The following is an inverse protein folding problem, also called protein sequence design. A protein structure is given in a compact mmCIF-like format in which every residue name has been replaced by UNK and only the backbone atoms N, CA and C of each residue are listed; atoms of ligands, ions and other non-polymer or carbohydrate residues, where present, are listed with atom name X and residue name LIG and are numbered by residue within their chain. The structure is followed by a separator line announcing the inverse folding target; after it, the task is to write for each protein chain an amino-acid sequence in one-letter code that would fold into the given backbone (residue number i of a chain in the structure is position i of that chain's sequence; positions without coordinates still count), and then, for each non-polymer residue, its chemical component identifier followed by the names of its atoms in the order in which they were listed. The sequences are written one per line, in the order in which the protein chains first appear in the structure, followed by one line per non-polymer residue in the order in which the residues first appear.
data_IF_882673372935
#
_entry.id   IF_882673372935
#
_cell.length_a   1.000
_cell.length_b   1.000
_cell.length_c   1.000
_cell.angle_alpha   90.00
_cell.angle_beta   90.00
_cell.angle_gamma   90.00
#
_symmetry.space_group_name_H-M   'P 1'
#
loop_
_entity.id
_entity.type
_entity.pdbx_description
1 polymer ?
#
# COMPACT_ATOMS: atom_id res chain seq x y z
N UNK A 1 37.91 2.52 16.04
CA UNK A 1 37.16 2.73 17.53
C UNK A 1 35.87 1.84 16.88
N UNK A 2 35.84 0.87 18.28
CA UNK A 2 34.85 -0.14 18.22
C UNK A 2 33.66 0.64 18.52
N UNK A 3 32.61 0.82 18.15
CA UNK A 3 31.32 1.15 18.04
C UNK A 3 30.62 -0.16 18.79
N UNK A 4 30.79 0.06 20.49
CA UNK A 4 29.67 -0.76 20.58
C UNK A 4 28.42 -0.47 20.06
N UNK A 5 27.94 -1.90 19.84
CA UNK A 5 26.42 -2.19 19.08
C UNK A 5 26.23 -2.31 20.02
N UNK A 6 25.92 -1.19 21.09
CA UNK A 6 24.32 -1.65 21.99
C UNK A 6 23.18 -1.94 21.24
N UNK A 7 22.74 -3.04 21.63
CA UNK A 7 21.07 -2.98 20.60
C UNK A 7 20.16 -2.57 21.09
N UNK A 8 19.62 -1.37 20.52
CA UNK A 8 18.87 -0.36 21.43
C UNK A 8 17.64 -1.24 21.29
N UNK A 9 16.93 -0.92 23.04
CA UNK A 9 15.39 -2.29 23.20
C UNK A 9 14.61 -1.78 22.44
N UNK A 10 14.12 -2.56 21.31
CA UNK A 10 12.93 -2.58 20.79
C UNK A 10 11.69 -2.77 21.86
N UNK A 11 10.95 -2.01 20.86
CA UNK A 11 9.23 -1.81 21.64
C UNK A 11 8.36 -2.51 21.67
N UNK A 12 7.89 -3.35 22.23
CA UNK A 12 6.88 -4.61 22.22
C UNK A 12 5.80 -3.92 22.05
N UNK A 13 5.48 -2.59 22.12
CA UNK A 13 3.87 -1.77 21.99
C UNK A 13 3.84 -0.70 20.50
N UNK A 14 4.97 -1.20 19.67
CA UNK A 14 5.25 -0.23 18.65
C UNK A 14 4.17 -1.49 18.06
N UNK A 15 3.29 -1.10 17.52
CA UNK A 15 2.55 -1.76 15.46
C UNK A 15 2.74 -0.97 14.65
N UNK A 16 3.03 -1.62 13.23
CA UNK A 16 3.75 -1.62 12.30
C UNK A 16 2.22 -1.41 11.13
N UNK A 17 1.94 -0.53 10.82
CA UNK A 17 0.98 -0.38 9.46
C UNK A 17 1.88 -0.46 8.26
N UNK A 18 1.50 -0.82 7.42
CA UNK A 18 2.10 -0.42 5.86
C UNK A 18 1.69 -0.45 4.99
N UNK A 19 1.99 -0.40 3.86
CA UNK A 19 1.37 -0.45 2.37
C UNK A 19 2.25 -0.42 1.38
N UNK A 20 2.28 -1.27 0.25
CA UNK A 20 3.08 -1.74 -0.53
C UNK A 20 2.33 -1.98 -1.64
N UNK A 21 2.69 -1.37 -3.07
CA UNK A 21 2.59 -1.75 -4.07
C UNK A 21 3.27 -2.12 -4.75
N UNK A 22 2.78 -4.11 -5.00
CA UNK A 22 3.17 -5.11 -5.57
C UNK A 22 4.17 -5.03 -7.15
N UNK A 23 3.81 -4.19 -7.60
CA UNK A 23 4.48 -4.14 -9.01
C UNK A 23 3.83 -5.34 -10.05
N UNK A 24 2.67 -5.21 -10.12
CA UNK A 24 1.72 -6.16 -11.08
C UNK A 24 2.14 -7.63 -10.77
N UNK A 25 1.53 -7.86 -9.35
CA UNK A 25 1.52 -9.43 -9.03
C UNK A 25 0.94 -10.33 -9.62
N UNK A 26 0.58 -10.77 -10.72
CA UNK A 26 -0.08 -11.53 -11.11
C UNK A 26 0.40 -13.22 -10.91
N UNK A 27 -0.04 -13.91 -11.40
CA UNK A 27 0.18 -15.63 -11.25
C UNK A 27 0.52 -16.20 -12.06
N UNK A 28 0.11 -17.38 -13.47
CA UNK A 28 1.18 -17.81 -14.70
C UNK A 28 -0.46 -18.38 -15.35
N UNK A 29 -1.19 -18.43 -15.07
CA UNK A 29 -2.75 -18.69 -15.34
C UNK A 29 -2.75 -17.24 -16.76
N UNK A 30 -3.48 -17.49 -17.35
CA UNK A 30 -4.81 -16.40 -18.15
C UNK A 30 -5.93 -16.56 -17.61
N UNK A 31 -6.59 -15.25 -17.97
CA UNK A 31 -7.96 -15.34 -17.12
C UNK A 31 -8.66 -14.67 -18.70
N UNK A 32 -9.00 -15.32 -19.16
CA UNK A 32 -9.98 -14.43 -20.30
C UNK A 32 -10.81 -13.83 -20.23
N UNK A 33 -11.50 -12.94 -18.71
CA UNK A 33 -11.93 -11.91 -18.92
C UNK A 33 -10.68 -10.62 -18.52
N UNK A 34 -9.54 -10.70 -18.08
CA UNK A 34 -8.83 -9.24 -17.80
C UNK A 34 -7.51 -9.89 -18.63
N UNK A 35 -6.97 -7.99 -18.73
CA UNK A 35 -5.62 -8.01 -19.42
C UNK A 35 -4.37 -8.71 -18.98
N UNK A 36 -4.10 -9.67 -18.77
CA UNK A 36 -3.41 -10.49 -18.02
C UNK A 36 -2.59 -11.08 -19.00
N UNK A 37 -2.47 -11.27 -20.21
CA UNK A 37 -1.96 -11.77 -21.09
C UNK A 37 -0.43 -12.40 -21.03
N UNK A 38 -0.69 -10.75 -20.62
CA UNK A 38 1.34 -10.46 -20.96
C UNK A 38 2.42 -10.88 -19.65
N UNK A 39 1.28 -11.44 -18.66
CA UNK A 39 1.87 -12.35 -17.54
C UNK A 39 1.51 -13.62 -17.76
N UNK A 40 1.58 -14.13 -18.74
CA UNK A 40 1.95 -15.83 -18.78
C UNK A 40 3.28 -16.50 -19.63
N UNK A 41 3.46 -17.74 -19.17
CA UNK A 41 4.83 -18.29 -19.73
C UNK A 41 4.56 -18.00 -21.12
N UNK A 42 3.85 -17.90 -22.16
CA UNK A 42 4.04 -17.45 -23.27
C UNK A 42 3.84 -16.39 -23.71
N UNK A 43 3.49 -15.34 -22.76
CA UNK A 43 3.10 -13.86 -23.09
C UNK A 43 4.45 -13.20 -23.31
N UNK A 44 3.77 -11.44 -23.66
CA UNK A 44 5.13 -10.25 -23.83
C UNK A 44 6.01 -10.27 -22.91
N UNK A 45 5.99 -10.71 -21.26
CA UNK A 45 6.71 -10.78 -20.40
C UNK A 45 7.41 -12.15 -20.09
N UNK A 46 7.05 -13.09 -20.62
CA UNK A 46 7.10 -14.56 -20.17
C UNK A 46 7.39 -14.54 -18.84
N UNK A 47 6.09 -14.36 -18.06
CA UNK A 47 5.97 -14.38 -17.34
C UNK A 47 5.78 -16.28 -16.43
N UNK A 48 7.12 -16.77 -15.99
CA UNK A 48 7.56 -18.75 -15.61
C UNK A 48 6.87 -18.78 -14.41
N UNK A 49 6.53 -19.58 -14.10
CA UNK A 49 5.75 -20.28 -12.14
C UNK A 49 7.93 -19.59 -11.57
N UNK A 50 8.94 -19.87 -12.40
CA UNK A 50 10.09 -19.66 -11.62
C UNK A 50 10.16 -17.92 -11.25
N UNK A 51 9.21 -17.13 -12.09
CA UNK A 51 10.05 -16.09 -11.97
C UNK A 51 8.55 -15.42 -10.68
N UNK A 52 7.53 -15.89 -11.25
CA UNK A 52 6.65 -15.83 -9.67
C UNK A 52 6.79 -16.29 -8.44
N UNK A 53 7.47 -17.35 -8.53
CA UNK A 53 8.02 -17.55 -7.18
C UNK A 53 9.00 -16.86 -6.43
N UNK A 54 10.06 -16.49 -7.52
CA UNK A 54 11.51 -15.87 -7.52
C UNK A 54 10.84 -13.93 -6.76
N UNK A 55 9.46 -13.97 -7.20
CA UNK A 55 9.25 -12.17 -7.01
C UNK A 55 8.36 -12.52 -5.54
N UNK A 56 7.56 -13.90 -5.31
CA UNK A 56 6.65 -13.80 -4.20
C UNK A 56 7.83 -14.27 -2.91
N UNK A 57 8.77 -14.43 -3.30
CA UNK A 57 9.79 -14.81 -2.01
C UNK A 57 10.59 -13.06 -1.91
N UNK A 58 10.52 -12.35 -3.00
CA UNK A 58 11.34 -11.23 -2.40
C UNK A 58 10.21 -10.59 -1.69
N UNK A 59 8.57 -9.93 -1.96
CA UNK A 59 8.23 -9.18 -1.66
C UNK A 59 7.56 -9.97 -0.45
N UNK A 60 7.89 -11.41 0.41
CA UNK A 60 7.77 -11.72 1.17
C UNK A 60 8.60 -11.89 2.33
N UNK A 61 10.01 -11.56 2.08
CA UNK A 61 11.33 -11.08 2.66
C UNK A 61 11.24 -9.84 2.95
N UNK A 62 10.68 -8.90 2.11
CA UNK A 62 10.32 -7.29 1.80
C UNK A 62 9.45 -6.89 3.15
N UNK A 63 8.15 -7.53 3.20
CA UNK A 63 6.85 -7.50 3.99
C UNK A 63 7.33 -7.64 5.25
N UNK A 64 8.33 -8.83 5.72
CA UNK A 64 8.36 -9.31 6.90
C UNK A 64 9.58 -8.23 7.81
N UNK A 65 10.13 -7.72 6.74
CA UNK A 65 11.19 -6.77 7.55
C UNK A 65 10.74 -5.17 7.86
N UNK A 66 9.61 -4.63 7.36
CA UNK A 66 8.99 -3.50 7.85
C UNK A 66 8.83 -2.89 9.06
N UNK A 67 9.24 -2.03 9.25
CA UNK A 67 9.25 -1.77 11.26
C UNK A 67 10.04 -2.76 11.83
N UNK A 68 10.83 -3.28 11.74
CA UNK A 68 11.65 -4.62 12.02
C UNK A 68 12.70 -3.77 12.63
N UNK A 69 13.54 -2.88 12.11
CA UNK A 69 14.53 -1.70 13.08
C UNK A 69 13.93 -1.41 14.78
N UNK A 70 12.48 -1.22 14.53
CA UNK A 70 12.29 -0.09 15.55
C UNK A 70 11.26 -1.39 16.47
N UNK A 71 10.44 -2.00 16.08
CA UNK A 71 10.08 -3.17 16.56
C UNK A 71 10.15 -4.48 16.51
N UNK A 72 10.33 -5.97 17.26
CA UNK A 72 10.25 -7.18 16.49
C UNK A 72 8.95 -7.92 16.52
N UNK A 73 7.67 -7.24 16.29
CA UNK A 73 6.73 -7.43 16.17
C UNK A 73 6.59 -7.66 14.22
N UNK A 74 6.31 -8.38 14.10
CA UNK A 74 5.99 -8.27 12.42
C UNK A 74 5.06 -7.40 12.20
N UNK A 75 4.67 -6.62 10.57
CA UNK A 75 3.98 -5.78 10.22
C UNK A 75 2.06 -6.11 10.79
N UNK A 76 1.98 -5.56 11.18
CA UNK A 76 0.35 -5.27 11.99
C UNK A 76 -0.71 -5.48 11.14
N UNK A 77 -0.39 -4.43 9.88
CA UNK A 77 -1.81 -4.56 8.71
C UNK A 77 -0.38 -3.97 7.49
N UNK A 78 -1.04 -4.40 6.39
CA UNK A 78 0.05 -4.58 5.62
C UNK A 78 -1.32 -4.37 4.51
N UNK A 79 -1.67 -2.49 3.90
CA UNK A 79 -2.08 -2.74 2.69
C UNK A 79 -1.72 -2.98 1.32
N UNK A 80 -1.45 -4.00 0.22
CA UNK A 80 -1.12 -3.62 -0.82
C UNK A 80 -2.01 -3.54 -1.75
N UNK A 81 -1.44 -3.07 -3.33
CA UNK A 81 -1.96 -2.87 -4.40
C UNK A 81 -1.36 -3.43 -5.68
N UNK A 82 -2.10 -3.72 -6.71
CA UNK A 82 -1.55 -4.52 -8.13
C UNK A 82 -1.32 -5.65 -7.81
N UNK A 83 -2.62 -6.11 -7.38
CA UNK A 83 -2.57 -7.80 -6.89
C UNK A 83 -3.14 -8.53 -7.50
N UNK A 84 -3.16 -9.47 -8.48
CA UNK A 84 -4.07 -9.55 -9.22
C UNK A 84 -5.75 -10.34 -9.16
N UNK A 85 -5.85 -11.44 -8.14
CA UNK A 85 -6.90 -11.98 -7.12
C UNK A 85 -6.15 -12.48 -5.93
N UNK A 86 -6.93 -13.31 -5.05
CA UNK A 86 -6.90 -13.95 -4.01
C UNK A 86 -6.16 -15.16 -3.77
N UNK A 87 -6.07 -15.80 -4.74
CA UNK A 87 -4.92 -17.19 -5.11
C UNK A 87 -3.58 -16.56 -4.91
N UNK A 88 -3.40 -15.16 -5.64
CA UNK A 88 -2.08 -14.15 -5.37
C UNK A 88 -1.62 -13.99 -4.24
N UNK A 89 -2.56 -13.29 -3.10
CA UNK A 89 -2.65 -13.18 -1.90
C UNK A 89 -1.91 -13.96 -1.05
N UNK A 90 -2.88 -15.72 -1.22
CA UNK A 90 -2.29 -16.66 -0.33
C UNK A 90 -1.18 -16.96 -0.91
N UNK A 91 -0.45 -17.30 -1.74
CA UNK A 91 0.46 -17.68 -2.66
C UNK A 91 1.63 -16.65 -1.96
N UNK A 92 1.57 -15.30 -1.92
CA UNK A 92 2.36 -14.80 -1.28
C UNK A 92 2.61 -14.84 0.29
N UNK A 93 1.81 -15.15 1.20
CA UNK A 93 1.49 -15.65 2.54
C UNK A 93 2.33 -16.94 2.41
N UNK A 94 1.79 -17.85 2.04
CA UNK A 94 2.42 -19.12 1.94
C UNK A 94 4.11 -19.15 1.79
N UNK A 95 4.26 -17.84 1.01
CA UNK A 95 5.84 -18.22 0.55
C UNK A 95 6.89 -17.27 1.71
N UNK A 96 8.45 -18.00 1.52
CA UNK A 96 9.58 -17.17 2.22
C UNK A 96 9.12 -16.99 3.82
N UNK A 97 9.60 -15.87 4.66
CA UNK A 97 9.46 -15.53 5.71
C UNK A 97 7.95 -15.67 6.74
N UNK A 98 6.96 -15.22 5.81
CA UNK A 98 5.59 -14.33 6.05
C UNK A 98 4.81 -16.01 6.52
N UNK A 99 4.81 -17.24 6.17
CA UNK A 99 4.67 -18.43 6.13
C UNK A 99 4.50 -18.75 7.68
N UNK A 100 5.73 -17.85 8.29
CA UNK A 100 5.70 -18.50 9.90
C UNK A 100 5.17 -16.97 10.79
N UNK A 101 4.30 -16.31 9.77
CA UNK A 101 3.32 -15.79 10.94
C UNK A 101 1.70 -15.91 10.82
N UNK A 102 1.22 -15.49 11.28
CA UNK A 102 -0.47 -15.88 11.16
C UNK A 102 -1.04 -14.49 10.99
N UNK A 103 -0.99 -14.70 9.17
CA UNK A 103 -1.85 -13.56 8.55
C UNK A 103 -2.70 -14.40 8.38
N UNK A 104 -3.54 -13.05 8.08
CA UNK A 104 -4.80 -13.62 6.99
C UNK A 104 -4.96 -12.49 6.44
N UNK A 105 -6.24 -11.81 5.26
CA UNK A 105 -6.30 -11.13 4.35
C UNK A 105 -7.72 -10.98 4.08
N UNK A 106 -7.97 -9.48 3.59
CA UNK A 106 -9.19 -8.90 2.61
C UNK A 106 -9.02 -8.81 1.26
N UNK A 107 -9.60 -8.96 0.67
CA UNK A 107 -10.03 -8.85 -0.64
C UNK A 107 -10.74 -9.09 -1.76
N UNK A 108 -11.59 -7.73 -2.87
CA UNK A 108 -12.39 -8.25 -3.42
C UNK A 108 -11.60 -8.01 -4.82
N UNK A 109 -12.43 -8.64 -5.92
CA UNK A 109 -12.03 -7.69 -7.71
C UNK A 109 -12.78 -6.96 -7.81
N UNK A 110 -12.45 -6.26 -8.38
CA UNK A 110 -12.79 -5.14 -9.14
C UNK A 110 -13.06 -4.80 -10.60
N UNK A 111 -13.42 -4.03 -10.78
CA UNK A 111 -14.37 -3.74 -12.53
C UNK A 111 -12.46 -3.11 -13.44
N UNK A 112 -11.68 -3.07 -12.69
CA UNK A 112 -10.15 -2.63 -13.34
C UNK A 112 -10.11 -3.76 -14.84
N UNK A 113 -10.00 -3.33 -15.77
CA UNK A 113 -9.78 -4.25 -17.01
C UNK A 113 -8.61 -5.42 -17.09
N UNK A 114 -7.28 -4.88 -16.38
CA UNK A 114 -5.97 -5.23 -15.99
C UNK A 114 -6.38 -6.52 -14.80
N UNK A 115 -7.02 -6.99 -13.77
CA UNK A 115 -7.38 -7.51 -13.22
C UNK A 115 -6.79 -7.40 -12.15
N UNK A 116 -6.33 -6.03 -11.41
CA UNK A 116 -5.53 -5.81 -10.01
C UNK A 116 -6.37 -4.86 -9.42
N UNK A 117 -5.89 -5.71 -8.11
CA UNK A 117 -7.09 -4.82 -7.10
C UNK A 117 -6.01 -4.49 -5.62
N UNK A 118 -6.69 -4.06 -4.50
CA UNK A 118 -6.03 -3.79 -3.45
C UNK A 118 -6.34 -4.64 -2.65
N UNK A 119 -5.45 -5.19 -1.66
CA UNK A 119 -5.64 -6.20 -0.61
C UNK A 119 -5.30 -5.34 0.81
N UNK A 120 -5.89 -5.91 1.86
CA UNK A 120 -5.32 -5.94 3.30
C UNK A 120 -5.33 -7.30 3.76
N UNK A 121 -3.09 -7.54 3.96
CA UNK A 121 -2.89 -8.68 4.83
C UNK A 121 -2.95 -7.76 6.54
N UNK A 122 -3.50 -8.67 7.67
CA UNK A 122 -3.68 -8.40 8.88
C UNK A 122 -2.49 -9.86 9.90
N UNK A 123 -1.98 -9.16 10.96
CA UNK A 123 -1.75 -10.13 11.56
C UNK A 123 -2.94 -10.78 13.02
N UNK A 124 -3.45 -12.06 12.69
CA UNK A 124 -4.78 -12.35 13.32
C UNK A 124 -4.89 -12.19 14.92
N UNK A 125 -3.17 -12.27 15.16
CA UNK A 125 -3.26 -12.24 16.99
C UNK A 125 -3.16 -10.40 17.36
N UNK A 126 -3.70 -9.86 16.41
CA UNK A 126 -3.56 -8.24 17.06
C UNK A 126 -4.28 -7.53 16.05
N UNK A 127 -5.02 -7.90 15.05
CA UNK A 127 -6.38 -7.35 13.85
C UNK A 127 -7.12 -8.19 14.12
N UNK A 128 -8.77 -7.90 14.03
CA UNK A 128 -10.01 -8.86 13.87
C UNK A 128 -10.72 -8.10 13.24
N UNK A 129 -10.77 -8.40 11.92
CA UNK A 129 -12.05 -8.10 10.97
C UNK A 129 -13.67 -8.16 11.03
N UNK A 130 -14.58 -7.10 11.74
CA UNK A 130 -15.45 -7.08 11.69
C UNK A 130 -16.48 -6.67 10.04
N UNK A 131 -15.87 -5.79 9.39
CA UNK A 131 -16.81 -6.18 8.44
C UNK A 131 -15.83 -5.43 7.33
N UNK A 132 -16.01 -5.90 6.11
CA UNK A 132 -15.50 -5.30 5.01
C UNK A 132 -16.23 -5.08 3.02
N UNK A 133 -16.10 -3.86 2.89
CA UNK A 133 -16.44 -3.83 1.30
C UNK A 133 -15.62 -3.27 0.44
N UNK A 134 -16.15 -3.75 -0.86
CA UNK A 134 -15.22 -2.52 -2.03
C UNK A 134 -16.59 -1.90 -2.04
N UNK A 135 -15.63 -0.13 -2.49
CA UNK A 135 -15.95 0.86 -2.09
C UNK A 135 -15.82 1.41 -3.53
N UNK A 136 -16.68 1.15 -5.06
CA UNK A 136 -16.51 1.67 -6.24
C UNK A 136 -15.87 3.08 -6.79
N UNK A 137 -15.05 3.49 -7.10
CA UNK A 137 -14.88 4.52 -7.68
C UNK A 137 -15.75 4.80 -8.71
N UNK A 138 -16.28 5.87 -9.88
CA UNK A 138 -17.09 5.94 -10.46
C UNK A 138 -16.02 7.55 -11.21
N UNK A 139 -15.16 7.01 -12.11
CA UNK A 139 -14.86 7.73 -13.22
C UNK A 139 -14.74 7.52 -14.48
N UNK A 140 -15.20 8.90 -15.05
CA UNK A 140 -16.02 9.10 -16.51
C UNK A 140 -14.79 9.87 -17.39
N UNK A 141 -14.64 9.42 -18.76
CA UNK A 141 -13.98 10.18 -19.56
C UNK A 141 -14.53 11.56 -19.80
N UNK A 142 -13.71 12.08 -20.70
CA UNK A 142 -14.58 13.78 -21.27
C UNK A 142 -15.97 13.47 -21.97
N UNK A 143 -15.66 12.35 -23.16
CA UNK A 143 -16.78 12.10 -23.58
C UNK A 143 -17.70 11.28 -23.14
N UNK A 144 -18.05 10.85 -21.64
CA UNK A 144 -18.83 11.28 -20.61
C UNK A 144 -18.83 9.27 -20.74
N UNK A 145 -18.11 8.25 -21.73
CA UNK A 145 -17.99 7.10 -21.45
C UNK A 145 -17.48 6.51 -19.93
N UNK A 146 -17.80 5.76 -19.30
CA UNK A 146 -17.47 5.65 -17.56
C UNK A 146 -15.58 4.67 -18.14
N UNK A 147 -14.80 5.19 -17.19
CA UNK A 147 -13.74 4.17 -17.47
C UNK A 147 -13.50 3.61 -16.45
N UNK A 148 -13.16 2.19 -16.48
CA UNK A 148 -13.22 1.20 -15.74
C UNK A 148 -12.11 1.19 -14.75
N UNK A 149 -11.95 1.71 -13.22
CA UNK A 149 -10.69 1.45 -12.18
C UNK A 149 -11.21 0.76 -11.63
N UNK A 150 -9.88 0.70 -10.37
CA UNK A 150 -9.96 -0.19 -9.26
C UNK A 150 -10.60 0.56 -8.19
N UNK A 151 -11.60 -0.49 -7.32
CA UNK A 151 -12.52 -0.03 -5.99
C UNK A 151 -11.39 0.28 -5.17
N UNK A 152 -12.16 0.74 -4.49
CA UNK A 152 -11.06 1.64 -2.64
C UNK A 152 -11.78 0.39 -1.65
N UNK A 153 -10.53 -1.06 -0.88
CA UNK A 153 -11.07 -1.53 -0.57
C UNK A 153 -11.26 -1.03 1.03
N UNK A 154 -12.67 -1.06 1.80
CA UNK A 154 -12.50 -0.83 2.82
C UNK A 154 -12.79 -1.84 3.93
N UNK A 155 -12.35 -1.70 5.23
CA UNK A 155 -12.26 -2.65 6.18
C UNK A 155 -12.60 -1.76 7.73
N UNK A 156 -13.69 -2.23 8.25
CA UNK A 156 -13.88 -2.13 9.94
C UNK A 156 -13.26 -3.07 10.48
N UNK A 157 -12.61 -2.81 11.41
CA UNK A 157 -11.76 -3.86 12.40
C UNK A 157 -11.52 -3.16 13.91
N UNK A 158 -10.77 -3.98 14.55
CA UNK A 158 -10.63 -4.07 16.07
C UNK A 158 -8.71 -4.34 16.32
N UNK A 159 -8.51 -3.03 15.90
CA UNK A 159 -6.91 -3.08 16.16
C UNK A 159 -6.59 -3.07 17.83
N UNK A 160 -5.97 -4.19 18.24
CA UNK A 160 -5.90 -4.04 20.05
C UNK A 160 -7.27 -3.56 20.65
N UNK A 161 -8.44 -3.89 20.12
CA UNK A 161 -9.77 -3.51 20.67
C UNK A 161 -10.25 -2.76 20.42
N UNK A 162 -9.44 -1.46 19.94
CA UNK A 162 -9.64 -0.14 19.36
C UNK A 162 -9.95 -0.39 17.85
N UNK A 163 -11.99 0.03 17.69
CA UNK A 163 -12.29 0.05 16.81
C UNK A 163 -11.33 0.87 15.62
N UNK A 164 -10.90 0.50 14.01
CA UNK A 164 -10.32 1.43 13.41
C UNK A 164 -11.37 1.16 11.91
N UNK A 165 -10.89 2.28 11.46
CA UNK A 165 -11.79 2.67 9.59
C UNK A 165 -10.73 2.17 8.81
N UNK A 166 -10.46 1.21 8.17
CA UNK A 166 -9.07 1.14 6.60
C UNK A 166 -9.66 1.32 5.49
N UNK A 167 -8.81 1.97 5.07
CA UNK A 167 -9.22 2.05 3.21
C UNK A 167 -7.49 2.03 2.78
N UNK A 168 -7.99 0.86 1.75
CA UNK A 168 -6.51 0.38 1.07
C UNK A 168 -7.22 1.17 -0.60
N UNK A 169 -6.04 1.76 -0.99
CA UNK A 169 -6.76 2.79 -2.24
C UNK A 169 -5.62 2.43 -3.56
N UNK A 170 -5.68 2.65 -4.82
CA UNK A 170 -4.82 2.63 -5.56
C UNK A 170 -5.54 3.05 -6.67
N UNK A 171 -5.13 4.76 -7.01
CA UNK A 171 -5.87 5.60 -7.55
C UNK A 171 -5.20 5.51 -9.00
N UNK A 172 -6.30 6.10 -9.85
CA UNK A 172 -6.20 5.90 -11.43
C UNK A 172 -4.45 6.74 -11.55
N UNK A 173 -3.81 6.52 -12.21
CA UNK A 173 -2.45 6.39 -13.06
C UNK A 173 -2.26 8.15 -14.06
N UNK A 174 -1.09 8.37 -13.54
CA UNK A 174 -1.08 9.44 -14.86
C UNK A 174 -0.50 9.25 -16.20
N UNK A 175 -0.38 8.06 -16.27
CA UNK A 175 -0.05 7.74 -17.97
C UNK A 175 -0.65 8.35 -18.85
N UNK A 176 -2.10 9.03 -18.72
CA UNK A 176 -2.66 9.61 -19.96
C UNK A 176 -2.15 10.99 -20.14
N UNK A 177 -1.63 11.43 -19.04
CA UNK A 177 -0.93 13.08 -18.14
C UNK A 177 -1.54 13.34 -17.25
N UNK A 178 -1.06 14.15 -16.46
CA UNK A 178 -1.40 14.33 -15.27
C UNK A 178 -2.47 15.23 -15.28
N UNK A 179 -2.82 16.03 -16.08
CA UNK A 179 -3.42 17.33 -16.66
C UNK A 179 -5.33 16.70 -16.50
N UNK A 180 -5.20 15.79 -17.51
CA UNK A 180 -6.12 15.09 -18.32
C UNK A 180 -6.94 13.87 -17.05
N UNK A 181 -5.60 13.25 -16.23
CA UNK A 181 -6.54 12.35 -15.03
C UNK A 181 -6.49 13.09 -13.74
N UNK A 182 -6.18 14.45 -13.49
CA UNK A 182 -6.09 14.62 -12.38
C UNK A 182 -7.65 14.79 -11.61
N UNK A 183 -8.60 15.10 -12.40
CA UNK A 183 -9.67 14.79 -11.81
C UNK A 183 -10.24 13.56 -11.75
N UNK A 184 -10.03 12.56 -11.95
CA UNK A 184 -10.45 11.14 -11.56
C UNK A 184 -9.55 10.82 -10.70
N UNK A 185 -8.48 11.35 -9.72
CA UNK A 185 -8.02 11.68 -8.47
C UNK A 185 -8.83 11.96 -7.53
N UNK A 186 -9.07 13.14 -7.66
CA UNK A 186 -9.95 14.40 -6.97
C UNK A 186 -11.62 13.41 -6.87
N UNK A 187 -12.30 12.38 -7.82
CA UNK A 187 -13.54 11.81 -7.67
C UNK A 187 -12.85 10.53 -6.59
N UNK A 188 -11.42 9.86 -6.60
CA UNK A 188 -11.29 8.90 -5.81
C UNK A 188 -10.99 9.58 -4.10
N UNK A 189 -10.44 10.65 -4.32
CA UNK A 189 -10.89 11.67 -2.91
C UNK A 189 -12.12 11.87 -2.44
N UNK A 190 -13.24 12.67 -3.38
CA UNK A 190 -14.45 12.65 -2.80
C UNK A 190 -15.07 11.12 -2.63
N UNK A 191 -14.74 10.46 -3.36
CA UNK A 191 -15.62 8.89 -2.51
C UNK A 191 -15.16 8.43 -1.73
N UNK A 192 -13.73 8.48 -0.97
CA UNK A 192 -13.78 8.82 0.64
C UNK A 192 -14.20 9.20 1.76
N UNK A 193 -14.39 10.55 0.93
CA UNK A 193 -14.64 11.45 1.91
C UNK A 193 -16.14 11.36 2.25
N UNK A 194 -17.18 11.03 0.90
CA UNK A 194 -18.58 10.65 0.93
C UNK A 194 -18.62 9.44 2.18
N UNK A 195 -17.59 8.39 1.98
CA UNK A 195 -17.85 7.36 2.93
C UNK A 195 -17.82 7.59 4.32
N UNK A 196 -16.84 8.13 4.33
CA UNK A 196 -16.21 8.83 5.53
C UNK A 196 -17.80 9.72 7.04
N UNK A 197 -18.50 10.48 5.69
CA UNK A 197 -19.51 11.07 5.94
C UNK A 197 -20.36 10.15 6.51
N UNK A 198 -21.13 8.84 5.53
CA UNK A 198 -21.61 8.23 5.82
C UNK A 198 -21.29 7.51 7.45
N UNK A 199 -20.00 6.96 7.72
CA UNK A 199 -19.63 6.68 9.15
C UNK A 199 -19.78 7.14 9.62
N UNK A 200 -19.32 8.40 10.04
CA UNK A 200 -19.84 9.83 11.04
C UNK A 200 -21.01 10.07 11.37
N UNK A 201 -22.28 9.71 10.79
CA UNK A 201 -23.73 9.71 11.26
C UNK A 201 -24.09 8.42 12.27
N UNK A 202 -23.11 7.69 12.52
CA UNK A 202 -23.22 6.57 13.59
C UNK A 202 -22.61 6.10 14.66
N UNK A 203 -20.81 7.06 14.26
CA UNK A 203 -19.50 6.84 15.08
C UNK A 203 -19.15 8.19 15.23
N UNK A 204 -18.65 8.48 16.35
CA UNK A 204 -18.89 10.09 16.48
C UNK A 204 -16.94 9.77 16.73
N UNK A 205 -16.15 10.51 16.12
CA UNK A 205 -14.93 10.55 16.47
C UNK A 205 -14.18 9.46 15.42
N UNK A 206 -14.75 8.65 14.65
CA UNK A 206 -14.14 7.51 14.25
C UNK A 206 -12.65 7.50 13.79
N UNK A 207 -11.77 6.72 14.14
CA UNK A 207 -10.44 6.26 13.83
C UNK A 207 -10.27 5.70 12.39
N UNK A 208 -9.50 6.84 11.26
CA UNK A 208 -9.59 6.42 9.93
C UNK A 208 -8.07 6.15 9.61
N UNK A 209 -7.62 5.22 8.95
CA UNK A 209 -6.38 5.03 8.51
C UNK A 209 -6.77 4.75 6.62
N UNK A 210 -6.11 5.72 6.04
CA UNK A 210 -6.26 5.83 4.93
C UNK A 210 -5.29 5.53 4.23
N UNK A 211 -4.83 4.40 3.72
CA UNK A 211 -3.35 4.10 3.25
C UNK A 211 -3.23 3.58 1.16
N UNK A 212 -2.55 3.72 0.65
CA UNK A 212 -2.67 3.47 -0.73
C UNK A 212 -1.60 3.93 -1.52
N UNK A 213 -1.26 3.51 -2.96
CA UNK A 213 -0.78 4.15 -3.99
C UNK A 213 -1.69 5.26 -4.48
N UNK A 214 -1.47 6.38 -4.00
CA UNK A 214 -2.29 7.54 -4.32
C UNK A 214 -2.21 8.04 -6.05
N UNK A 215 -1.30 7.80 -6.64
CA UNK A 215 -0.21 7.97 -7.90
C UNK A 215 -0.59 10.00 -7.89
N UNK A 216 -0.62 10.54 -6.91
CA UNK A 216 -0.30 11.48 -6.36
C UNK A 216 0.70 11.70 -4.73
N UNK A 217 1.77 13.20 -5.18
CA UNK A 217 2.41 13.66 -3.93
C UNK A 217 1.47 13.61 -2.66
N UNK A 218 2.01 14.28 -1.53
CA UNK A 218 1.34 14.82 -0.44
C UNK A 218 1.01 16.28 -0.45
N UNK A 219 1.40 17.17 -1.61
CA UNK A 219 0.95 17.90 -1.99
C UNK A 219 -0.04 18.32 -2.90
N UNK A 220 -0.28 17.44 -3.59
CA UNK A 220 -1.26 17.49 -4.56
C UNK A 220 -2.73 17.57 -4.13
N UNK A 221 -3.16 18.40 -5.25
CA UNK A 221 -4.79 19.07 -4.92
C UNK A 221 -5.69 17.58 -4.15
N UNK A 222 -5.92 16.32 -4.97
CA UNK A 222 -6.32 15.27 -4.88
C UNK A 222 -5.84 14.78 -3.09
N UNK A 223 -5.02 14.61 -2.76
CA UNK A 223 -4.41 14.78 -1.72
C UNK A 223 -4.67 15.49 -0.31
N UNK A 224 -4.67 17.08 -0.57
CA UNK A 224 -5.39 17.91 0.17
C UNK A 224 -6.77 17.87 0.34
N UNK A 225 -7.40 17.95 -0.77
CA UNK A 225 -8.81 17.59 -0.40
C UNK A 225 -8.97 16.81 0.14
N UNK A 226 -8.99 15.65 0.38
CA UNK A 226 -9.15 14.64 1.32
C UNK A 226 -8.44 14.96 2.82
N UNK A 227 -6.98 15.38 2.70
CA UNK A 227 -6.83 15.38 4.14
C UNK A 227 -7.50 16.98 4.85
N UNK A 228 -7.95 17.63 3.97
CA UNK A 228 -8.13 19.35 4.80
C UNK A 228 -9.75 19.15 5.00
N UNK A 229 -10.67 18.44 4.20
CA UNK A 229 -12.06 18.67 3.84
C UNK A 229 -12.55 17.14 5.41
N UNK A 230 -11.69 16.13 5.86
CA UNK A 230 -11.55 15.62 6.93
C UNK A 230 -11.44 15.68 8.21
N UNK A 231 -10.14 16.50 8.03
CA UNK A 231 -9.20 16.80 9.18
C UNK A 231 -8.18 16.05 9.47
N UNK A 232 -7.79 15.35 8.56
CA UNK A 232 -6.39 14.39 8.37
C UNK A 232 -5.14 14.78 8.77
N UNK A 233 -4.16 13.68 9.07
CA UNK A 233 -3.06 13.72 9.76
C UNK A 233 -2.42 13.02 8.72
N UNK A 234 -1.37 13.50 7.65
CA UNK A 234 -0.49 12.56 6.55
C UNK A 234 0.86 12.99 6.95
N UNK A 235 1.17 11.86 7.71
CA UNK A 235 3.06 11.89 8.23
C UNK A 235 3.58 12.54 7.21
N UNK A 236 3.39 11.56 6.22
CA UNK A 236 3.90 11.82 4.94
C UNK A 236 4.41 12.93 3.97
N UNK A 237 4.41 14.05 3.98
CA UNK A 237 4.42 15.43 3.80
C UNK A 237 5.87 15.47 4.35
N UNK A 238 6.57 15.12 5.37
CA UNK A 238 7.58 15.43 5.78
C UNK A 238 8.79 14.11 5.30
N UNK A 239 8.18 13.71 4.37
CA UNK A 239 9.50 12.10 3.81
C UNK A 239 9.64 12.51 2.38
N UNK A 240 9.07 13.15 1.49
CA UNK A 240 9.18 13.37 0.61
C UNK A 240 10.78 14.63 0.35
N UNK A 241 11.52 13.88 -0.33
CA UNK A 241 13.01 15.64 -0.66
C UNK A 241 13.53 14.98 -2.24
N UNK A 242 13.96 16.04 -2.33
CA UNK A 242 14.45 15.87 -4.03
C UNK A 242 15.19 14.51 -4.72
N UNK A 243 15.77 14.10 -3.40
CA UNK A 243 16.33 12.48 -3.73
C UNK A 243 15.67 11.33 -2.62
N UNK A 244 15.01 11.54 -2.65
CA UNK A 244 13.98 10.09 -1.72
C UNK A 244 12.64 10.37 -1.59
N UNK A 245 12.03 9.63 -2.63
CA UNK A 245 10.18 8.90 -1.97
C UNK A 245 10.21 7.76 -2.27
N UNK A 246 8.75 7.17 -2.54
CA UNK A 246 8.10 5.83 -2.77
C UNK A 246 8.51 5.21 -4.47
N UNK A 247 8.42 6.05 -4.97
CA UNK A 247 8.50 6.29 -6.33
C UNK A 247 9.40 7.01 -7.52
N UNK A 248 10.37 6.79 -8.56
CA UNK A 248 10.93 7.75 -9.13
C UNK A 248 10.33 7.21 -10.51
N UNK A 249 10.16 8.05 -11.64
CA UNK A 249 9.94 8.66 -12.90
C UNK A 249 10.85 9.82 -13.38
N UNK A 250 11.26 9.10 -14.40
CA UNK A 250 12.76 9.97 -15.13
C UNK A 250 13.32 10.96 -14.47
N UNK A 251 13.86 10.29 -13.43
CA UNK A 251 14.84 10.68 -12.24
C UNK A 251 14.35 11.74 -11.06
N UNK A 252 13.00 12.06 -11.51
CA UNK A 252 12.12 12.77 -10.34
C UNK A 252 11.30 11.72 -9.10
N UNK A 253 11.73 11.87 -7.81
CA UNK A 253 10.73 11.94 -7.13
C UNK A 253 10.04 11.74 -6.79
N UNK A 254 8.41 11.22 -6.10
CA UNK A 254 7.38 11.24 -6.22
C UNK A 254 7.00 10.01 -4.92
N UNK A 255 5.56 10.74 -3.94
CA UNK A 255 5.93 9.99 -2.89
C UNK A 255 4.17 9.65 -2.76
N UNK A 256 4.22 8.66 -3.89
CA UNK A 256 2.48 8.46 -4.21
C UNK A 256 2.22 7.34 -2.99
N UNK A 257 2.77 6.54 -2.64
CA UNK A 257 2.81 5.25 -1.63
C UNK A 257 2.52 6.40 -0.20
N UNK A 258 1.23 6.26 0.59
CA UNK A 258 1.21 7.12 1.44
C UNK A 258 0.26 6.06 2.72
N UNK A 259 0.39 6.75 3.90
CA UNK A 259 -0.63 6.51 5.28
C UNK A 259 -1.16 7.70 5.65
N UNK A 260 -2.44 7.75 5.69
CA UNK A 260 -2.72 8.80 6.42
C UNK A 260 -4.12 8.73 7.47
N UNK A 261 -3.69 9.39 8.96
CA UNK A 261 -4.35 9.11 10.18
C UNK A 261 -5.54 10.17 10.69
N UNK A 262 -6.43 9.92 11.35
CA UNK A 262 -7.42 10.68 11.63
C UNK A 262 -6.16 11.15 12.54
N UNK A 263 -7.05 12.43 13.23
CA UNK A 263 -6.22 13.14 14.18
C UNK A 263 -6.44 12.84 15.65
N UNK A 264 -6.98 11.65 15.96
CA UNK A 264 -7.65 10.59 17.26
C UNK A 264 -5.96 9.94 17.57
N UNK A 265 -5.26 9.43 16.34
CA UNK A 265 -4.21 8.89 16.70
C UNK A 265 -2.99 9.99 16.92
N UNK A 266 -3.17 11.31 17.27
CA UNK A 266 -2.07 12.03 17.88
C UNK A 266 -1.96 12.39 19.25
N UNK A 267 -3.50 11.42 20.01
CA UNK A 267 -3.73 12.03 21.46
C UNK A 267 -3.55 10.74 22.37
N UNK A 268 -3.13 11.48 23.37
CA UNK A 268 -2.67 10.23 24.48
C UNK A 268 -3.83 9.39 25.25
N UNK A 269 -4.22 8.75 24.90
CA UNK A 269 -5.44 8.08 25.55
C UNK A 269 -4.84 6.81 26.22
N UNK A 270 -5.65 6.36 27.57
CA UNK A 270 -4.96 5.00 27.46
C UNK A 270 -5.60 3.64 27.11
N UNK A 271 -5.10 2.74 26.21
CA UNK A 271 -5.92 1.82 25.84
C UNK A 271 -6.26 1.89 24.54
N UNK A 272 -5.49 3.06 23.86
CA UNK A 272 -5.85 3.48 22.14
C UNK A 272 -4.32 3.32 21.88
N UNK A 273 -4.21 3.24 20.64
CA UNK A 273 -3.16 3.89 20.00
C UNK A 273 -2.61 4.96 19.51
N UNK A 274 -1.08 5.87 20.20
CA UNK A 274 -0.61 6.85 19.41
C UNK A 274 0.00 6.95 18.29
N UNK A 275 0.10 7.92 17.37
CA UNK A 275 1.01 7.97 15.95
C UNK A 275 2.81 8.16 17.10
N UNK A 276 3.34 7.28 16.47
CA UNK A 276 4.90 7.29 16.74
C UNK A 276 5.94 7.58 15.89
N UNK A 277 5.95 7.48 14.36
CA UNK A 277 6.41 7.42 13.47
C UNK A 277 6.30 7.33 11.97
N UNK A 278 6.55 7.66 11.09
CA UNK A 278 6.74 7.21 9.74
C UNK A 278 7.43 7.14 8.83
N UNK A 279 7.88 6.35 8.22
CA UNK A 279 9.21 6.27 7.12
C UNK A 279 9.03 5.50 5.94
N UNK A 280 9.79 5.34 4.81
CA UNK A 280 9.64 4.85 3.55
C UNK A 280 10.55 4.00 4.04
N UNK A 281 10.46 3.02 3.39
CA UNK A 281 11.26 1.94 3.23
C UNK A 281 12.48 1.37 2.30
N UNK A 282 13.14 1.91 2.17
CA UNK A 282 14.08 2.42 1.22
C UNK A 282 15.65 1.63 1.04
N UNK A 283 15.81 0.71 1.66
CA UNK A 283 16.62 -0.59 1.97
C UNK A 283 17.80 -0.83 0.67
N UNK A 284 18.61 -0.80 0.92
CA UNK A 284 19.68 -1.62 -0.22
C UNK A 284 19.24 -2.16 -1.06
N UNK A 285 18.70 -3.34 -0.87
CA UNK A 285 18.72 -4.44 -1.16
C UNK A 285 17.00 -4.30 -2.22
N UNK A 286 16.55 -3.33 -2.04
CA UNK A 286 15.25 -2.85 -2.90
C UNK A 286 15.52 -1.95 -3.91
N UNK A 287 17.29 -1.47 -4.15
CA UNK A 287 17.59 -0.39 -4.77
C UNK A 287 18.12 -1.05 -6.48
N UNK A 288 17.85 -0.46 -7.18
CA UNK A 288 18.94 -0.70 -8.43
C UNK A 288 20.46 -0.08 -7.72
N UNK A 289 21.60 -0.85 -8.54
CA UNK A 289 22.50 -0.77 -7.44
C UNK A 289 23.38 -0.02 -8.61
N UNK A 290 23.16 -0.02 -10.06
CA UNK A 290 24.49 0.27 -10.85
C UNK A 290 23.70 1.06 -12.28
N UNK A 291 24.19 1.71 -12.54
CA UNK A 291 23.27 2.94 -13.73
C UNK A 291 23.04 3.73 -13.40
N UNK A 292 22.31 4.33 -14.56
CA UNK A 292 21.62 5.55 -15.06
C UNK A 292 20.30 5.74 -13.63
N UNK A 293 20.05 4.82 -13.14
CA UNK A 293 19.13 4.44 -12.48
C UNK A 293 19.31 3.90 -10.75
N UNK A 294 20.47 3.95 -10.49
CA UNK A 294 21.07 3.87 -9.29
C UNK A 294 20.74 4.34 -7.73
N UNK A 295 19.72 4.11 -7.24
CA UNK A 295 19.42 4.27 -5.82
C UNK A 295 17.89 4.55 -6.00
N UNK A 296 17.30 4.38 -7.51
CA UNK A 296 15.65 4.08 -7.53
C UNK A 296 15.27 2.60 -7.26
N UNK A 297 13.40 2.52 -7.17
CA UNK A 297 13.19 0.78 -6.87
C UNK A 297 13.14 -0.01 -8.05
N UNK A 298 13.93 -0.86 -7.51
CA UNK A 298 14.44 -2.18 -8.37
C UNK A 298 13.22 -2.89 -9.08
N UNK A 299 12.52 -2.62 -9.93
CA UNK A 299 11.70 -3.23 -10.78
C UNK A 299 12.31 -4.03 -11.61
N UNK A 300 10.53 -5.60 -11.48
CA UNK A 300 10.42 -6.64 -12.30
C UNK A 300 11.30 -6.30 -13.45
N UNK A 301 10.37 -5.32 -14.55
CA UNK A 301 10.82 -5.52 -15.75
C UNK A 301 11.34 -4.05 -16.36
N UNK A 302 11.64 -3.75 -17.66
CA UNK A 302 11.87 -2.96 -18.10
C UNK A 302 11.73 -3.12 -20.14
N UNK A 303 10.28 -2.73 -20.04
CA UNK A 303 9.35 -3.26 -21.40
C UNK A 303 9.59 -4.71 -21.41
N UNK A 304 10.14 -5.68 -22.27
CA UNK A 304 9.99 -6.85 -21.80
C UNK A 304 11.37 -7.65 -21.41
N UNK A 305 12.31 -6.68 -20.97
CA UNK A 305 13.77 -7.42 -20.39
C UNK A 305 13.08 -7.43 -18.95
N UNK A 306 13.17 -8.76 -18.65
CA UNK A 306 13.21 -9.32 -16.83
C UNK A 306 14.37 -8.68 -16.35
N UNK A 307 14.49 -7.85 -15.21
CA UNK A 307 15.65 -7.59 -14.46
C UNK A 307 15.26 -8.27 -13.34
N UNK A 308 13.89 -8.84 -13.13
CA UNK A 308 13.92 -9.56 -11.90
C UNK A 308 14.18 -8.65 -10.69
N UNK A 309 13.56 -7.86 -10.30
CA UNK A 309 14.07 -7.06 -8.94
C UNK A 309 12.60 -7.21 -8.06
N UNK A 310 12.04 -6.26 -7.51
CA UNK A 310 10.55 -6.36 -6.87
C UNK A 310 9.38 -5.50 -6.67
N UNK A 311 9.69 -4.43 -6.95
CA UNK A 311 8.47 -3.47 -7.04
C UNK A 311 9.04 -2.17 -7.61
N UNK A 312 8.83 -1.43 -8.47
CA UNK A 312 8.71 -0.18 -8.79
C UNK A 312 8.55 0.83 -7.84
N UNK A 313 8.05 0.71 -6.81
CA UNK A 313 7.43 1.34 -5.61
C UNK A 313 8.86 0.71 -4.30
N UNK A 314 8.87 1.40 -3.25
CA UNK A 314 9.53 1.25 -2.16
C UNK A 314 8.37 1.51 -1.43
N UNK A 315 8.22 0.57 -0.03
CA UNK A 315 6.64 -0.14 0.86
C UNK A 315 7.25 1.56 1.78
N UNK A 316 6.35 1.98 2.11
CA UNK A 316 5.53 2.82 3.54
C UNK A 316 4.93 2.63 4.76
N UNK A 317 5.52 3.14 5.71
CA UNK A 317 5.00 2.36 6.63
C UNK A 317 4.60 3.73 7.81
N UNK A 318 3.45 3.30 8.24
CA UNK A 318 3.68 4.17 10.07
C UNK A 318 3.91 3.32 11.22
N UNK A 319 4.20 3.70 12.49
CA UNK A 319 4.41 2.67 13.84
C UNK A 319 3.27 3.51 14.66
N UNK A 320 2.61 2.75 15.15
CA UNK A 320 1.66 3.03 16.14
C UNK A 320 1.77 2.78 17.44
N UNK A 321 1.89 3.51 18.45
CA UNK A 321 2.22 2.71 20.15
C UNK A 321 0.82 2.81 20.66
N UNK A 322 0.49 1.32 21.05
CA UNK A 322 -0.42 1.04 22.16
C UNK A 322 0.24 1.79 23.84
N UNK A 323 -0.88 2.67 24.18
CA UNK A 323 -0.98 3.55 24.92
C UNK A 323 -1.55 2.17 26.60
N UNK A 324 -0.72 1.82 26.72
CA UNK A 324 -0.63 0.17 27.90
C UNK A 324 -1.30 1.55 29.12
#
# INVERSE_FOLDING_TARGET
MNFSLTKRPKNKHLYTIAFYNLENLFDTADDIRTLDDDFTPKGFKKWTHKRYKKKLNKLSKTIAKLGHYETDLPPTLVGVSEVENHHVVKDLLASGPLRNFDYSYVHFNSPDERGIDCALIYDRKHFEVEFSEPIQVLVFEENGIRDTTRDILYVKGKLKNETVHIFVNHWPSRRDGDSKTAHKRITAAKTINDFMMGIETSEANPNYIVMGDFNDDPQSESVKFLTETKGLYNPMEKLITPTRGSASYRLSWMLFDQIIVSHTFLNYEKGTHSFAHANIFDKHFLKEFKGKYKGSPFRTYVGRKYLGGYSDHFPVYIQLKYNS
#
